data_IF_366488015675
#
_entry.id   IF_366488015675
#
_cell.length_a   1.000
_cell.length_b   1.000
_cell.length_c   1.000
_cell.angle_alpha   90.00
_cell.angle_beta   90.00
_cell.angle_gamma   90.00
#
_symmetry.space_group_name_H-M   'P 1'
#
loop_
_entity.id
_entity.type
_entity.pdbx_description
1 polymer ?
#
# COMPACT_ATOMS: atom_id res chain seq x y z
N UNK A 1 8.26 12.51 -0.03
CA UNK A 1 8.97 12.06 0.84
C UNK A 1 8.89 12.96 1.90
N UNK A 2 8.80 14.50 1.43
CA UNK A 2 8.17 15.77 2.59
C UNK A 2 7.10 14.77 3.40
N UNK A 3 6.06 14.67 3.15
CA UNK A 3 4.95 13.93 3.44
C UNK A 3 5.45 12.36 4.32
N UNK A 4 6.47 11.80 4.01
CA UNK A 4 6.75 11.08 4.77
C UNK A 4 7.32 11.00 6.11
N UNK A 5 8.20 12.22 5.62
CA UNK A 5 8.98 12.44 7.23
C UNK A 5 8.03 12.79 8.59
N UNK A 6 7.06 13.92 7.45
CA UNK A 6 5.79 14.44 8.61
C UNK A 6 5.15 13.45 9.41
N UNK A 7 4.81 12.26 8.32
CA UNK A 7 3.93 11.18 8.81
C UNK A 7 4.93 10.30 10.36
N UNK A 8 6.06 10.11 9.66
CA UNK A 8 7.21 9.16 10.69
C UNK A 8 6.85 10.46 12.39
N UNK A 9 7.22 11.90 12.11
CA UNK A 9 7.31 12.23 12.62
C UNK A 9 6.06 13.03 13.85
N UNK A 10 5.13 13.25 13.40
CA UNK A 10 3.76 13.03 13.96
C UNK A 10 3.20 12.17 14.46
N UNK A 11 3.07 11.11 13.42
CA UNK A 11 2.11 10.26 13.71
C UNK A 11 2.69 8.94 14.06
N UNK A 12 3.89 8.98 14.17
CA UNK A 12 4.79 7.43 14.46
C UNK A 12 4.79 6.50 13.17
N UNK A 13 4.54 6.29 12.01
CA UNK A 13 4.31 5.64 10.55
C UNK A 13 5.88 5.31 10.83
N UNK A 14 5.55 3.58 10.56
CA UNK A 14 7.01 3.35 10.35
C UNK A 14 6.76 2.22 9.41
N UNK A 15 5.51 2.05 8.65
CA UNK A 15 5.20 1.67 7.43
C UNK A 15 4.12 1.27 7.16
N UNK A 16 3.66 1.35 5.55
CA UNK A 16 3.13 1.65 4.47
C UNK A 16 2.14 0.05 3.80
N UNK A 17 1.16 0.35 3.59
CA UNK A 17 0.11 -0.92 3.31
C UNK A 17 -0.10 -0.03 1.94
N UNK A 18 -0.12 -0.68 0.87
CA UNK A 18 -0.18 -0.27 -0.75
C UNK A 18 -1.39 -0.67 -1.51
N UNK A 19 -2.74 -0.16 -1.48
CA UNK A 19 -3.33 -1.35 -2.75
C UNK A 19 -2.89 -0.94 -3.90
N UNK A 20 -3.27 -1.67 -5.52
CA UNK A 20 -2.89 -1.38 -6.84
C UNK A 20 -3.87 -1.02 -7.49
N UNK A 21 -4.88 -1.34 -7.83
CA UNK A 21 -5.97 -0.83 -8.83
C UNK A 21 -6.65 0.12 -8.17
N UNK A 22 -6.52 1.16 -8.74
CA UNK A 22 -7.28 2.47 -8.72
C UNK A 22 -6.32 3.22 -8.13
N UNK A 23 -5.51 2.78 -7.12
CA UNK A 23 -4.44 3.38 -6.20
C UNK A 23 -3.12 3.82 -6.56
N UNK A 24 -2.37 2.64 -7.11
CA UNK A 24 -0.91 3.15 -7.61
C UNK A 24 -1.20 3.02 -9.35
N UNK A 25 -2.14 2.21 -9.83
CA UNK A 25 -2.49 1.75 -11.47
C UNK A 25 -3.90 1.74 -11.91
N UNK A 26 -4.11 2.17 -12.41
CA UNK A 26 -5.78 2.34 -13.26
C UNK A 26 -5.73 0.72 -13.22
N UNK A 27 -7.25 -0.14 -13.32
CA UNK A 27 -7.74 -1.48 -12.96
C UNK A 27 -6.96 -1.93 -14.28
N UNK A 28 -6.01 -2.87 -14.25
CA UNK A 28 -5.38 -3.92 -15.61
C UNK A 28 -4.33 -2.99 -16.69
N UNK A 29 -3.89 -1.86 -16.23
CA UNK A 29 -2.92 -1.28 -16.48
C UNK A 29 -1.31 -1.09 -16.37
N UNK A 30 -0.79 -0.67 -16.74
CA UNK A 30 0.63 -0.44 -16.13
C UNK A 30 0.68 0.23 -14.87
N UNK A 31 1.49 0.48 -14.08
CA UNK A 31 1.70 1.49 -13.10
C UNK A 31 2.70 2.36 -13.66
N UNK A 32 1.85 3.55 -13.32
CA UNK A 32 2.77 5.02 -13.95
C UNK A 32 4.25 5.19 -13.40
N UNK A 33 5.05 5.62 -13.89
CA UNK A 33 6.01 6.11 -14.04
C UNK A 33 6.58 7.42 -12.99
N UNK A 34 5.45 7.82 -12.66
CA UNK A 34 5.60 9.09 -11.16
C UNK A 34 5.55 7.80 -10.18
N UNK A 35 4.45 7.15 -10.08
CA UNK A 35 4.30 6.57 -8.99
C UNK A 35 5.11 5.45 -8.91
N UNK A 36 6.21 4.71 -9.77
CA UNK A 36 6.82 3.82 -9.76
C UNK A 36 8.28 4.67 -9.14
N UNK A 37 8.20 5.51 -9.17
CA UNK A 37 9.57 6.53 -8.94
C UNK A 37 9.08 6.99 -7.38
N UNK A 38 7.96 7.29 -7.06
CA UNK A 38 7.30 7.46 -6.37
C UNK A 38 7.61 6.63 -4.94
N UNK A 39 7.40 5.19 -5.56
CA UNK A 39 7.65 3.84 -4.33
C UNK A 39 9.53 3.99 -4.12
N UNK A 40 9.79 3.90 -4.93
CA UNK A 40 11.41 3.78 -5.45
C UNK A 40 11.76 4.72 -4.25
N UNK A 41 11.20 6.14 -4.21
CA UNK A 41 11.75 7.13 -3.37
C UNK A 41 11.59 6.90 -1.68
N UNK A 42 10.80 5.97 -1.62
CA UNK A 42 10.09 5.41 -0.56
C UNK A 42 10.94 4.05 0.17
N UNK A 43 11.61 3.58 -0.91
CA UNK A 43 12.78 2.18 -0.13
C UNK A 43 13.92 2.98 0.95
N UNK A 44 14.08 2.52 1.69
CA UNK A 44 14.90 2.41 2.75
C UNK A 44 13.93 3.88 3.97
N UNK A 45 13.49 4.28 3.79
CA UNK A 45 12.94 5.54 4.46
C UNK A 45 11.91 4.84 5.21
N UNK A 46 10.99 3.80 4.67
CA UNK A 46 9.69 3.23 5.52
C UNK A 46 9.46 2.24 4.84
N UNK A 47 9.09 1.31 5.77
CA UNK A 47 8.92 -0.35 4.99
C UNK A 47 7.80 -0.24 4.22
N UNK A 48 7.59 -0.94 3.09
CA UNK A 48 6.41 -0.95 2.27
C UNK A 48 5.64 -2.14 1.91
N UNK A 49 4.90 -2.42 1.83
CA UNK A 49 4.07 -3.93 1.47
C UNK A 49 2.84 -3.74 0.90
N UNK A 50 2.53 -4.51 -0.34
CA UNK A 50 1.06 -4.64 -1.03
C UNK A 50 0.53 -5.73 -0.30
N UNK A 51 -1.23 -5.00 -0.53
CA UNK A 51 -1.93 -6.05 -0.40
C UNK A 51 -3.27 -6.19 -1.16
N UNK A 52 -3.23 -6.74 -1.61
CA UNK A 52 -4.21 -6.55 -2.81
C UNK A 52 -5.43 -7.45 -2.96
N UNK A 53 -6.60 -7.32 -3.16
CA UNK A 53 -8.02 -8.46 -3.23
C UNK A 53 -7.52 -9.41 -4.24
N UNK A 54 -7.10 -8.57 -6.02
CA UNK A 54 -6.73 -9.82 -6.77
C UNK A 54 -5.55 -10.15 -7.08
N UNK A 55 -4.83 -10.65 -8.36
CA UNK A 55 -3.90 -11.18 -8.07
C UNK A 55 -2.89 -10.68 -9.79
N UNK A 56 -2.02 -10.06 -9.93
CA UNK A 56 -1.34 -9.97 -11.57
C UNK A 56 -0.15 -10.18 -11.04
N UNK A 57 0.09 -11.48 -11.67
CA UNK A 57 1.28 -11.77 -11.62
C UNK A 57 2.86 -10.89 -12.30
N UNK A 58 2.73 -10.40 -13.16
CA UNK A 58 3.36 -9.05 -13.48
C UNK A 58 3.90 -8.35 -13.06
N UNK A 59 2.74 -7.45 -11.59
CA UNK A 59 2.35 -6.62 -10.64
C UNK A 59 3.48 -7.38 -9.60
N UNK A 60 3.40 -8.53 -9.06
CA UNK A 60 3.79 -9.07 -8.21
C UNK A 60 5.56 -9.09 -8.63
N UNK A 61 6.02 -9.67 -9.96
CA UNK A 61 7.11 -9.83 -9.78
C UNK A 61 7.64 -8.53 -10.03
N UNK A 62 6.96 -7.72 -10.02
CA UNK A 62 7.61 -5.75 -9.96
C UNK A 62 7.76 -6.02 -9.19
N UNK A 63 7.26 -6.05 -7.75
CA UNK A 63 7.33 -5.44 -6.73
C UNK A 63 8.30 -6.45 -5.73
N UNK A 64 8.85 -7.81 -6.24
CA UNK A 64 9.16 -8.80 -5.30
C UNK A 64 10.75 -8.32 -6.03
N UNK A 65 10.94 -8.39 -7.71
CA UNK A 65 11.99 -7.64 -7.85
C UNK A 65 12.94 -6.42 -7.08
N UNK A 66 11.81 -5.66 -6.56
CA UNK A 66 12.81 -4.15 -6.01
C UNK A 66 12.97 -4.48 -4.66
N UNK A 67 12.26 -5.78 -4.00
CA UNK A 67 12.51 -6.32 -2.75
C UNK A 67 10.99 -5.64 -2.42
N UNK A 68 10.22 -5.84 -2.23
CA UNK A 68 8.85 -5.11 -2.11
C UNK A 68 7.62 -6.94 -2.02
N UNK A 69 7.58 -6.82 -0.87
CA UNK A 69 6.93 -8.36 -0.39
C UNK A 69 4.72 -7.98 -0.78
N UNK A 70 4.35 -8.54 -1.27
CA UNK A 70 3.20 -8.76 -1.99
C UNK A 70 2.88 -9.66 -1.47
N UNK A 71 0.98 -8.65 -1.34
CA UNK A 71 0.21 -10.54 -0.39
C UNK A 71 -1.66 -9.90 -1.77
N UNK A 72 -1.57 -10.99 -2.63
CA UNK A 72 -2.53 -11.29 -3.62
C UNK A 72 -3.93 -11.93 -2.71
N UNK A 73 -4.76 -12.08 -3.19
CA UNK A 73 -6.10 -12.87 -2.69
C UNK A 73 -6.22 -12.54 -1.12
N UNK A 74 -6.51 -10.77 -0.58
CA UNK A 74 -6.12 -10.76 0.47
C UNK A 74 -7.61 -10.86 0.96
N UNK A 75 -8.31 -10.36 0.82
CA UNK A 75 -10.18 -10.86 1.06
C UNK A 75 -10.16 -9.85 2.41
N UNK A 76 -9.85 -8.31 1.26
CA UNK A 76 -10.24 -7.24 2.29
C UNK A 76 -11.24 -6.96 1.97
N UNK A 77 -12.10 -6.13 3.28
CA UNK A 77 -11.55 -6.18 4.95
C UNK A 77 -11.23 -6.86 5.80
N UNK A 78 -11.13 -7.53 5.35
CA UNK A 78 -11.12 -9.32 6.68
C UNK A 78 -9.73 -9.00 6.99
N UNK A 79 -9.43 -8.98 8.53
CA UNK A 79 -8.18 -9.15 9.67
C UNK A 79 -6.79 -9.74 8.62
N UNK A 80 -7.16 -11.10 8.71
CA UNK A 80 -6.03 -11.78 8.50
C UNK A 80 -4.80 -11.56 7.34
N UNK A 81 -5.25 -11.06 6.56
CA UNK A 81 -3.91 -10.54 5.71
C UNK A 81 -3.58 -9.35 5.66
N UNK A 82 -4.37 -8.50 6.33
CA UNK A 82 -3.83 -7.18 7.31
C UNK A 82 -2.56 -7.20 8.38
N UNK A 83 -2.90 -8.67 9.27
CA UNK A 83 -2.65 -8.60 10.21
C UNK A 83 -1.36 -9.34 9.84
N UNK A 84 -1.40 -10.21 8.83
CA UNK A 84 -0.29 -10.82 8.35
C UNK A 84 1.11 -9.57 7.71
N UNK A 85 0.36 -8.97 7.00
CA UNK A 85 1.43 -8.29 6.38
C UNK A 85 2.25 -7.04 7.42
N UNK A 86 1.46 -6.90 8.73
CA UNK A 86 2.43 -6.22 9.88
C UNK A 86 3.40 -7.01 10.52
N UNK A 87 3.19 -8.39 10.47
CA UNK A 87 3.93 -9.68 11.03
C UNK A 87 5.39 -9.83 10.18
N UNK A 88 5.02 -9.65 8.80
CA UNK A 88 5.80 -9.73 8.02
C UNK A 88 6.62 -8.45 8.08
N UNK A 89 6.26 -7.18 8.28
CA UNK A 89 7.16 -6.36 8.14
C UNK A 89 7.48 -6.12 9.88
N UNK A 90 7.39 -6.61 10.55
CA UNK A 90 7.53 -6.46 12.29
C UNK A 90 7.34 -5.05 12.45
N UNK A 91 5.74 -4.80 12.95
CA UNK A 91 5.43 -3.79 12.93
C UNK A 91 3.77 -4.09 13.30
N UNK A 92 3.22 -3.04 14.39
CA UNK A 92 2.24 -2.94 15.41
C UNK A 92 1.14 -2.22 14.20
N UNK A 93 -0.19 -2.54 13.74
CA UNK A 93 -0.96 -2.01 13.02
C UNK A 93 -1.03 -0.43 13.52
N UNK A 94 -1.11 0.34 14.73
CA UNK A 94 -1.14 1.49 14.97
C UNK A 94 0.07 2.58 14.49
N UNK A 95 1.16 1.43 13.64
CA UNK A 95 2.37 2.08 13.40
C UNK A 95 1.78 1.79 11.77
N UNK A 96 1.00 1.91 11.30
CA UNK A 96 0.91 1.71 9.71
C UNK A 96 -0.48 2.48 9.43
N UNK A 97 0.13 3.11 8.02
CA UNK A 97 -0.52 3.81 7.18
C UNK A 97 -1.34 2.95 6.24
N UNK A 98 -2.56 2.83 6.31
CA UNK A 98 -3.05 1.87 4.99
C UNK A 98 -3.27 2.79 3.96
N UNK A 99 -3.29 2.46 3.07
CA UNK A 99 -3.41 3.53 1.63
C UNK A 99 -4.25 2.77 0.45
N UNK A 100 -4.86 3.81 -0.20
CA UNK A 100 -5.93 2.62 -1.19
C UNK A 100 -7.20 3.72 -1.53
N UNK A 101 -8.01 3.51 -2.44
CA UNK A 101 -9.16 3.82 -3.24
C UNK A 101 -10.30 3.31 -2.63
N UNK A 102 -10.58 2.69 -2.15
CA UNK A 102 -12.11 1.72 -1.53
C UNK A 102 -12.45 1.84 0.01
N UNK A 103 -13.57 2.86 0.37
CA UNK A 103 -13.59 2.73 1.37
C UNK A 103 -14.01 1.48 2.25
N UNK A 104 -14.83 0.32 1.38
CA UNK A 104 -15.01 -0.81 2.23
C UNK A 104 -14.11 -1.49 2.37
N UNK A 105 -12.71 -1.74 1.46
CA UNK A 105 -11.74 -2.55 1.68
C UNK A 105 -10.97 -1.81 2.29
N UNK A 106 -10.42 -1.18 2.12
CA UNK A 106 -9.33 -0.22 2.02
C UNK A 106 -8.89 0.81 3.76
N UNK A 107 -10.16 1.40 3.45
CA UNK A 107 -10.50 2.05 4.84
C UNK A 107 -10.93 1.56 5.80
N UNK A 108 -11.75 1.16 5.65
CA UNK A 108 -12.71 -0.15 6.18
C UNK A 108 -11.88 -0.77 6.82
N UNK A 109 -11.38 -1.56 6.76
CA UNK A 109 -10.36 -2.59 6.73
C UNK A 109 -9.17 -2.35 7.11
N UNK A 110 -8.47 -1.32 7.36
CA UNK A 110 -7.43 -0.62 7.97
C UNK A 110 -7.81 -0.17 9.23
N UNK A 111 -9.34 0.77 9.43
CA UNK A 111 -9.14 1.33 11.05
C UNK A 111 -9.99 -0.25 11.54
N UNK A 112 -10.45 -1.08 11.13
CA UNK A 112 -10.92 -2.02 12.19
C UNK A 112 -9.66 -2.91 12.61
N UNK A 113 -8.63 -2.71 11.42
CA UNK A 113 -7.19 -3.33 12.33
C UNK A 113 -6.16 -2.12 12.83
N UNK A 114 -6.85 -1.08 13.32
CA UNK A 114 -6.45 -0.48 14.63
C UNK A 114 -5.12 0.72 13.30
N UNK A 115 -5.37 0.83 12.04
CA UNK A 115 -4.13 1.12 11.12
C UNK A 115 -4.58 2.85 10.64
N UNK A 116 -3.85 3.63 10.72
CA UNK A 116 -4.23 4.50 9.97
C UNK A 116 -4.33 4.53 8.62
N UNK A 117 -5.40 5.88 7.83
CA UNK A 117 -5.32 5.46 6.76
C UNK A 117 -5.88 6.79 5.83
N UNK A 118 -5.50 6.73 4.52
CA UNK A 118 -5.69 7.63 3.65
C UNK A 118 -6.22 7.06 2.48
N UNK A 119 -7.47 7.81 2.00
CA UNK A 119 -8.05 7.46 0.87
C UNK A 119 -7.47 7.82 -0.30
N UNK A 120 -7.21 7.73 -1.27
CA UNK A 120 -6.83 7.95 -2.85
C UNK A 120 -7.87 7.98 -3.43
N UNK A 121 -7.90 9.15 -4.27
CA UNK A 121 -8.75 9.42 -5.24
C UNK A 121 -7.86 8.95 -6.42
N UNK A 122 -9.45 8.52 -8.04
CA UNK A 122 -8.74 7.30 -8.78
C UNK A 122 -7.81 7.95 -9.41
N UNK A 123 -6.65 6.94 -9.77
CA UNK A 123 -5.49 6.91 -10.58
C UNK A 123 -5.74 7.83 -11.89
N UNK A 124 -4.92 9.25 -11.82
CA UNK A 124 -5.66 9.88 -13.44
C UNK A 124 -3.94 9.21 -14.28
N UNK A 125 -4.61 9.04 -15.85
CA UNK A 125 -3.43 8.11 -16.37
C UNK A 125 -3.13 9.57 -17.32
N UNK A 126 -2.00 9.83 -16.63
CA UNK A 126 -1.47 10.88 -17.19
C UNK A 126 -0.19 10.73 -18.39
N UNK A 127 -0.30 8.93 -18.69
CA UNK A 127 0.72 9.04 -19.84
C UNK A 127 0.16 8.39 -20.66
N UNK A 128 -0.84 8.93 -21.14
CA UNK A 128 -1.79 8.61 -22.40
C UNK A 128 -0.92 9.15 -23.66
#
# INVERSE_FOLDING_TARGET
>A
IQAIEKLKQQYGIEAIILDVDDTLRKEMKCIPKCNKEWIEGLKGKIKIMIVSNGVDKDIEKYFNKNGIDYIGFACKPLKKNFLKACEKMNVTPVSVLMVGNSLFDDIYGGKRNKMKTALVKEVEDNER
#
